data_IF_256245803520
#
_entry.id   IF_256245803520
#
_cell.length_a   1.000
_cell.length_b   1.000
_cell.length_c   1.000
_cell.angle_alpha   90.00
_cell.angle_beta   90.00
_cell.angle_gamma   90.00
#
_symmetry.space_group_name_H-M   'P 1'
#
loop_
_entity.id
_entity.type
_entity.pdbx_description
1 polymer ?
#
# COMPACT_ATOMS: atom_id res chain seq x y z
N UNK A 1 -11.80 15.31 19.10
CA UNK A 1 -11.05 16.06 18.78
C UNK A 1 -11.19 17.40 17.75
N UNK A 2 -11.11 18.41 17.23
CA UNK A 2 -11.89 18.99 16.53
C UNK A 2 -10.14 20.13 15.12
N UNK A 3 -10.53 20.87 14.52
CA UNK A 3 -9.63 21.58 13.91
C UNK A 3 -9.99 23.41 14.09
N UNK A 4 -9.52 24.24 14.34
CA UNK A 4 -9.75 25.74 14.23
C UNK A 4 -9.32 26.45 13.35
N UNK A 5 -10.39 27.53 12.24
CA UNK A 5 -9.52 27.77 11.27
C UNK A 5 -8.79 29.09 11.89
N UNK A 6 -8.22 30.02 10.77
CA UNK A 6 -7.87 31.16 10.86
C UNK A 6 -7.61 32.20 12.37
N UNK A 7 -9.22 32.48 12.25
CA UNK A 7 -10.24 33.38 13.24
C UNK A 7 -10.54 32.33 14.57
N UNK A 8 -9.72 31.36 14.70
CA UNK A 8 -10.07 30.73 15.98
C UNK A 8 -11.60 30.26 16.24
N UNK A 9 -12.33 30.57 14.76
CA UNK A 9 -13.44 29.72 14.97
C UNK A 9 -13.40 27.73 14.48
N UNK A 10 -14.10 27.11 15.50
CA UNK A 10 -13.99 25.68 14.73
C UNK A 10 -14.62 25.32 13.55
N UNK A 11 -14.05 24.45 12.85
CA UNK A 11 -13.73 24.47 11.33
C UNK A 11 -14.23 23.03 11.18
N UNK A 12 -13.86 22.06 12.29
CA UNK A 12 -14.02 20.87 12.14
C UNK A 12 -14.78 20.72 13.56
N UNK A 13 -15.70 19.97 13.86
CA UNK A 13 -16.19 19.58 15.16
C UNK A 13 -15.78 18.72 15.93
N UNK A 14 -15.52 19.07 16.89
CA UNK A 14 -14.90 17.92 17.89
C UNK A 14 -15.28 16.47 18.35
N UNK A 15 -16.16 16.23 17.19
CA UNK A 15 -16.96 14.79 17.57
C UNK A 15 -16.24 13.65 17.19
N UNK A 16 -14.63 13.58 16.36
CA UNK A 16 -14.14 12.61 16.58
C UNK A 16 -13.10 12.08 17.31
N UNK A 17 -12.83 10.53 17.52
CA UNK A 17 -11.99 10.19 18.53
C UNK A 17 -10.22 11.15 17.82
N UNK A 18 -10.13 10.67 17.24
CA UNK A 18 -8.99 11.05 15.90
C UNK A 18 -9.16 12.18 14.90
N UNK A 19 -8.27 12.54 14.65
CA UNK A 19 -7.99 13.84 12.92
C UNK A 19 -6.78 13.51 13.01
N UNK A 20 -5.96 12.76 11.61
CA UNK A 20 -4.94 12.75 11.18
C UNK A 20 -4.64 13.12 9.98
N UNK A 21 -3.44 13.96 9.78
CA UNK A 21 -3.07 14.31 8.78
C UNK A 21 -3.32 13.73 7.38
N UNK A 22 -3.01 13.95 5.52
CA UNK A 22 -2.77 12.70 5.17
C UNK A 22 -2.05 13.10 3.70
N UNK A 23 -1.13 12.41 3.10
CA UNK A 23 0.02 12.93 2.57
C UNK A 23 -0.47 14.57 1.26
N UNK A 24 -1.70 14.21 1.06
CA UNK A 24 -2.53 14.66 -0.06
C UNK A 24 -2.67 16.21 0.30
N UNK A 25 -2.36 16.79 1.98
CA UNK A 25 -2.26 18.23 2.35
C UNK A 25 -1.00 18.97 1.73
N UNK A 26 0.09 17.46 1.59
CA UNK A 26 1.33 18.55 1.13
C UNK A 26 1.07 19.44 -0.30
N UNK A 27 2.10 20.61 -0.28
CA UNK A 27 1.87 21.07 -1.58
C UNK A 27 1.87 20.75 -2.97
N UNK A 28 2.81 19.52 -3.13
CA UNK A 28 2.71 18.93 -4.36
C UNK A 28 1.71 18.43 -4.55
N UNK A 29 0.56 18.50 -4.31
CA UNK A 29 -0.87 17.28 -4.27
C UNK A 29 -1.92 18.16 -4.70
N UNK A 30 -1.86 19.53 -4.18
CA UNK A 30 -2.79 20.56 -4.88
C UNK A 30 -3.18 20.80 -5.99
N UNK A 31 -2.11 20.38 -6.58
CA UNK A 31 -2.49 20.28 -8.63
C UNK A 31 -2.76 19.13 -9.46
N UNK A 32 -2.78 17.89 -8.15
CA UNK A 32 -3.15 16.69 -8.97
C UNK A 32 -4.61 16.99 -8.56
N UNK A 33 -4.94 16.89 -7.61
CA UNK A 33 -6.54 17.14 -6.70
C UNK A 33 -7.51 18.50 -6.16
N UNK A 34 -6.84 19.63 -7.63
CA UNK A 34 -8.06 20.99 -7.04
C UNK A 34 -9.38 21.08 -6.64
N UNK A 35 -9.95 19.96 -7.54
CA UNK A 35 -11.56 20.14 -6.69
C UNK A 35 -11.32 19.09 -4.97
N UNK A 36 -10.42 18.94 -4.90
CA UNK A 36 -10.14 18.11 -3.16
C UNK A 36 -9.66 19.19 -2.04
N UNK A 37 -10.00 20.38 -1.35
CA UNK A 37 -9.65 21.05 -0.42
C UNK A 37 -9.11 19.63 0.87
N UNK A 38 -8.55 19.71 1.35
CA UNK A 38 -7.48 19.22 2.55
C UNK A 38 -8.79 17.47 2.72
N UNK A 39 -7.67 16.90 2.49
CA UNK A 39 -8.61 15.50 3.03
C UNK A 39 -7.63 15.56 4.61
N UNK A 40 -8.77 14.64 5.20
CA UNK A 40 -8.61 14.01 6.68
C UNK A 40 -9.14 13.12 7.02
N UNK A 41 -8.60 12.27 7.83
CA UNK A 41 -8.43 10.68 7.94
C UNK A 41 -9.58 10.52 9.47
N UNK A 42 -10.48 10.50 9.45
CA UNK A 42 -10.85 10.95 10.96
C UNK A 42 -11.29 9.35 11.62
N UNK A 43 -11.53 9.31 13.20
CA UNK A 43 -12.08 8.07 13.73
C UNK A 43 -13.13 8.74 14.31
N UNK A 44 -14.40 7.72 14.69
CA UNK A 44 -15.40 7.75 15.25
C UNK A 44 -16.06 6.61 15.02
N UNK A 45 -16.36 6.08 16.82
CA UNK A 45 -16.35 5.02 17.50
C UNK A 45 -15.57 4.02 17.21
N UNK A 46 -14.24 3.71 16.88
CA UNK A 46 -12.84 2.65 16.53
C UNK A 46 -13.27 3.06 15.01
N UNK A 47 -13.90 3.43 14.17
CA UNK A 47 -14.31 3.73 12.67
C UNK A 47 -13.37 4.20 11.82
N UNK A 48 -13.06 4.38 10.83
CA UNK A 48 -12.56 5.06 10.38
C UNK A 48 -13.08 5.46 8.64
N UNK A 49 -12.68 7.04 8.26
CA UNK A 49 -13.16 7.29 7.53
C UNK A 49 -12.41 8.81 6.98
N UNK A 50 -12.93 9.77 5.39
CA UNK A 50 -12.02 10.51 5.87
C UNK A 50 -13.27 12.11 5.34
N UNK A 51 -12.87 13.06 5.79
CA UNK A 51 -13.18 14.54 5.24
C UNK A 51 -12.72 15.31 5.58
N UNK A 52 -13.34 16.18 3.95
CA UNK A 52 -12.46 17.37 3.42
C UNK A 52 -12.23 18.53 4.80
N UNK A 53 -11.68 19.73 4.70
CA UNK A 53 -11.24 21.24 5.39
C UNK A 53 -12.87 21.61 5.86
N UNK A 54 -13.71 21.11 5.47
CA UNK A 54 -15.37 21.61 5.71
C UNK A 54 -15.88 21.12 6.37
N UNK A 55 -15.54 19.63 6.95
CA UNK A 55 -16.30 18.68 7.64
C UNK A 55 -17.44 18.16 6.77
N UNK A 56 -17.33 17.57 5.24
CA UNK A 56 -17.99 16.99 4.66
C UNK A 56 -17.59 15.50 4.63
N UNK A 57 -17.51 14.66 4.48
CA UNK A 57 -17.61 13.48 4.62
C UNK A 57 -17.43 12.86 2.99
N UNK A 58 -15.96 12.21 2.89
CA UNK A 58 -15.56 11.78 1.64
C UNK A 58 -15.68 10.45 1.37
N UNK A 59 -14.66 10.03 2.02
CA UNK A 59 -15.08 8.24 2.52
C UNK A 59 -15.59 7.94 3.81
N UNK A 60 -16.80 7.48 3.85
CA UNK A 60 -17.79 6.85 4.70
C UNK A 60 -17.01 6.20 6.04
N UNK A 61 -17.33 6.57 7.20
CA UNK A 61 -16.59 6.21 8.67
C UNK A 61 -17.17 4.97 8.80
N UNK A 62 -16.84 4.18 7.91
CA UNK A 62 -17.30 2.49 8.64
C UNK A 62 -16.42 1.71 8.26
N UNK A 63 -14.98 1.83 8.07
CA UNK A 63 -13.84 0.89 7.79
C UNK A 63 -13.22 0.90 9.12
N UNK A 64 -12.94 -0.78 9.15
CA UNK A 64 -11.54 -1.01 10.73
C UNK A 64 -10.36 -0.29 10.70
N UNK A 65 -10.01 0.34 9.20
CA UNK A 65 -8.54 1.08 9.32
C UNK A 65 -8.33 1.59 7.64
N UNK A 66 -7.36 3.20 7.73
CA UNK A 66 -7.59 3.66 6.58
C UNK A 66 -5.64 4.31 6.99
N UNK A 67 -4.92 3.55 5.65
CA UNK A 67 -3.81 4.31 5.63
C UNK A 67 -4.26 5.96 5.08
N UNK A 68 -2.84 6.77 5.45
CA UNK A 68 -3.08 7.56 5.21
C UNK A 68 -2.24 8.19 3.66
N UNK A 69 -1.72 7.06 3.25
CA UNK A 69 -1.36 6.98 1.18
C UNK A 69 -1.05 5.28 1.24
N UNK A 70 -1.26 5.41 -0.36
CA UNK A 70 -0.53 4.41 -0.15
C UNK A 70 0.58 4.27 -1.40
N UNK A 71 2.42 3.68 -0.52
CA UNK A 71 3.73 3.71 -1.13
C UNK A 71 3.91 3.65 -1.86
N UNK A 72 4.84 3.66 -3.01
CA UNK A 72 4.99 3.35 -4.41
C UNK A 72 4.09 2.45 -5.17
N UNK A 73 2.77 2.81 -4.83
CA UNK A 73 1.37 2.60 -5.55
C UNK A 73 0.79 3.17 -6.31
N UNK A 74 -0.08 3.09 -6.24
CA UNK A 74 -1.65 4.26 -7.03
C UNK A 74 -2.05 5.41 -5.62
N UNK A 75 -2.77 6.59 -6.22
CA UNK A 75 -3.09 7.16 -5.12
C UNK A 75 -4.14 7.12 -4.64
N UNK A 76 -3.59 6.33 -2.98
CA UNK A 76 -4.86 6.01 -2.79
C UNK A 76 -4.82 6.03 -1.03
N UNK A 77 -5.68 4.73 -0.51
CA UNK A 77 -5.45 4.34 0.63
C UNK A 77 -5.55 2.92 0.64
N UNK A 78 -4.48 2.00 1.84
CA UNK A 78 -5.04 0.92 2.29
C UNK A 78 -6.18 1.04 3.10
N UNK A 79 -7.18 0.49 2.54
CA UNK A 79 -8.35 -0.58 3.23
C UNK A 79 -8.58 -1.39 4.17
N UNK A 80 -9.06 -0.92 5.49
CA UNK A 80 -9.47 -2.49 6.21
C UNK A 80 -10.77 -2.28 6.17
N UNK A 81 -11.68 -3.68 6.26
CA UNK A 81 -13.10 -3.80 6.49
C UNK A 81 -13.37 -6.02 7.01
N UNK A 82 -13.85 -5.88 7.93
CA UNK A 82 -14.39 -6.98 8.29
C UNK A 82 -13.37 -8.10 8.58
N UNK A 83 -11.99 -7.70 8.37
CA UNK A 83 -10.98 -8.33 8.61
C UNK A 83 -10.38 -8.55 7.12
N UNK A 84 -10.50 -7.75 6.12
CA UNK A 84 -9.90 -8.10 5.13
C UNK A 84 -9.45 -6.57 4.50
N UNK A 85 -8.96 -6.84 3.20
CA UNK A 85 -7.63 -5.80 3.07
C UNK A 85 -8.10 -5.38 1.16
N UNK A 86 -8.13 -3.96 1.13
CA UNK A 86 -7.95 -3.86 -0.26
C UNK A 86 -7.11 -2.46 -0.83
N UNK A 87 -7.34 -1.58 -1.57
CA UNK A 87 -7.07 -0.30 -1.68
C UNK A 87 -8.14 0.25 -2.65
N UNK A 88 -8.60 1.48 -2.14
CA UNK A 88 -9.26 3.14 -2.46
C UNK A 88 -8.80 3.95 -2.61
N UNK A 89 -9.39 4.45 -3.73
CA UNK A 89 -8.59 6.13 -4.08
C UNK A 89 -9.48 7.18 -3.07
N UNK A 90 -8.50 8.32 -3.21
CA UNK A 90 -9.18 9.50 -2.34
C UNK A 90 -10.34 9.57 -2.19
N UNK A 91 -11.28 9.35 -3.35
CA UNK A 91 -12.53 9.54 -3.48
C UNK A 91 -13.63 8.48 -3.17
N UNK A 92 -12.97 7.19 -2.31
CA UNK A 92 -13.78 6.41 -1.65
C UNK A 92 -13.58 5.20 -2.73
N UNK A 93 -13.39 5.67 -4.29
CA UNK A 93 -13.11 4.16 -5.46
C UNK A 93 -12.50 3.12 -4.99
N UNK A 94 -13.60 1.74 -4.86
CA UNK A 94 -12.53 0.84 -4.40
C UNK A 94 -11.73 0.56 -5.79
N UNK A 95 -9.99 0.42 -5.66
CA UNK A 95 -9.18 0.03 -6.51
C UNK A 95 -9.08 -1.48 -6.48
N UNK A 96 -8.81 -1.96 -5.62
CA UNK A 96 -8.27 -3.15 -5.31
C UNK A 96 -9.53 -3.97 -4.38
N UNK A 97 -10.45 -4.61 -4.66
CA UNK A 97 -11.67 -5.41 -4.11
C UNK A 97 -11.13 -5.49 -2.50
N UNK A 98 -12.02 -5.20 -1.31
CA UNK A 98 -11.57 -5.51 0.34
C UNK A 98 -12.32 -7.01 0.68
N UNK A 99 -11.80 -8.32 -0.27
CA UNK A 99 -11.76 -9.26 0.33
C UNK A 99 -10.52 -10.70 0.75
N UNK A 100 -9.14 -9.60 0.79
CA UNK A 100 -7.97 -9.99 0.57
C UNK A 100 -7.55 -10.62 1.89
N UNK A 101 -7.36 -11.54 2.29
CA UNK A 101 -6.53 -11.58 3.75
C UNK A 101 -5.22 -10.94 3.76
N UNK A 102 -4.43 -10.00 2.72
CA UNK A 102 -3.55 -9.42 2.81
C UNK A 102 -3.17 -8.92 1.54
N UNK A 103 -2.96 -7.35 1.53
CA UNK A 103 -2.88 -6.88 0.39
C UNK A 103 -1.10 -6.10 0.66
N UNK A 104 -0.59 -6.25 -0.39
CA UNK A 104 1.61 -5.98 0.20
C UNK A 104 1.44 -4.30 -0.19
N UNK A 105 2.69 -4.10 -0.14
CA UNK A 105 2.79 -2.57 -0.86
C UNK A 105 3.33 -2.76 -2.29
N UNK A 106 3.28 -2.43 -2.96
CA UNK A 106 3.27 -2.12 -4.26
C UNK A 106 4.42 -1.41 -4.92
N UNK A 107 5.25 -2.30 -5.75
CA UNK A 107 6.38 -2.20 -6.25
C UNK A 107 5.99 -2.46 -7.91
N UNK A 108 6.14 -1.51 -8.78
CA UNK A 108 6.61 -1.12 -10.28
C UNK A 108 5.34 -1.75 -10.69
N UNK A 109 4.26 -0.65 -10.10
CA UNK A 109 3.01 -1.22 -10.53
C UNK A 109 1.98 -2.61 -10.17
N UNK A 110 3.01 -3.59 -9.78
CA UNK A 110 2.20 -4.67 -9.14
C UNK A 110 2.31 -4.87 -7.58
N UNK A 111 1.02 -5.19 -7.06
CA UNK A 111 1.19 -5.79 -5.70
C UNK A 111 0.81 -7.09 -5.45
N UNK A 112 1.02 -7.90 -4.22
CA UNK A 112 0.99 -9.18 -3.99
C UNK A 112 -0.04 -9.16 -2.96
N UNK A 113 -1.18 -10.11 -3.18
CA UNK A 113 -2.72 -10.63 -2.56
C UNK A 113 -2.46 -12.00 -2.03
N UNK A 114 -3.11 -11.76 -0.78
CA UNK A 114 -3.34 -13.26 -0.34
C UNK A 114 -4.65 -13.47 -0.02
N UNK A 115 -5.44 -14.53 -0.23
CA UNK A 115 -6.74 -14.67 -0.13
C UNK A 115 -6.63 -16.46 0.27
N UNK A 116 -7.31 -17.32 1.51
CA UNK A 116 -7.28 -18.16 2.27
C UNK A 116 -6.32 -19.06 1.81
N UNK A 117 -4.65 -18.00 2.28
CA UNK A 117 -3.12 -18.61 2.59
C UNK A 117 -2.78 -18.74 1.26
N UNK A 118 -3.30 -18.32 -0.24
CA UNK A 118 -2.51 -18.68 -1.21
C UNK A 118 -2.38 -17.15 -1.38
N UNK A 119 -1.55 -17.05 -2.34
CA UNK A 119 -1.18 -15.80 -2.80
C UNK A 119 -1.21 -15.46 -4.56
N UNK A 120 -1.28 -14.51 -4.88
CA UNK A 120 -1.23 -13.94 -6.32
C UNK A 120 -1.16 -12.76 -6.62
N UNK A 121 -1.12 -12.22 -7.78
CA UNK A 121 0.11 -10.78 -8.40
C UNK A 121 -1.22 -9.96 -9.00
N UNK A 122 -1.41 -9.10 -8.91
CA UNK A 122 -2.53 -7.87 -9.38
C UNK A 122 -1.46 -6.71 -9.88
N UNK A 123 -2.07 -6.22 -10.91
CA UNK A 123 -1.36 -4.92 -11.21
C UNK A 123 -2.22 -3.85 -9.98
N UNK A 124 -1.80 -2.74 -10.23
CA UNK A 124 -2.15 -1.60 -9.11
C UNK A 124 -3.68 -1.25 -9.59
N UNK A 125 -4.33 -1.02 -10.93
CA UNK A 125 -5.01 -0.98 -11.56
C UNK A 125 -5.92 -2.85 -11.27
N UNK A 126 -5.74 -3.50 -10.90
CA UNK A 126 -7.14 -4.63 -9.89
C UNK A 126 -7.02 -5.51 -11.69
N UNK A 127 -5.67 -5.43 -12.49
CA UNK A 127 -5.73 -6.87 -13.44
C UNK A 127 -4.99 -7.86 -12.59
N UNK A 128 -5.29 -9.07 -13.01
CA UNK A 128 -4.93 -10.26 -12.62
C UNK A 128 -3.53 -10.46 -13.12
N UNK A 129 -2.15 -10.48 -12.70
CA UNK A 129 -1.00 -10.97 -13.25
C UNK A 129 -0.92 -12.35 -12.95
N UNK A 130 -1.10 -13.01 -11.83
CA UNK A 130 -1.23 -14.52 -11.63
C UNK A 130 -2.42 -14.75 -10.36
N UNK A 131 -2.90 -15.44 -10.35
CA UNK A 131 -4.03 -16.13 -9.74
C UNK A 131 -3.70 -16.07 -8.54
N UNK A 132 -4.62 -16.17 -7.33
CA UNK A 132 -4.24 -16.86 -6.30
C UNK A 132 -4.43 -17.78 -5.75
N UNK A 133 -3.15 -18.59 -6.25
CA UNK A 133 -3.09 -20.15 -6.18
C UNK A 133 -1.78 -20.75 -5.78
N UNK A 134 -0.96 -19.76 -5.54
CA UNK A 134 0.26 -20.11 -5.33
C UNK A 134 0.79 -19.73 -3.97
N UNK A 135 1.74 -20.90 -3.50
CA UNK A 135 2.26 -21.03 -2.30
C UNK A 135 3.14 -20.42 -1.41
N UNK A 136 3.70 -19.26 -2.03
CA UNK A 136 4.71 -18.27 -1.95
C UNK A 136 4.82 -17.07 -2.92
N UNK A 137 5.17 -16.18 -2.94
CA UNK A 137 5.61 -15.23 -3.86
C UNK A 137 6.43 -14.09 -3.50
N UNK A 138 7.59 -14.02 -4.36
CA UNK A 138 8.50 -12.72 -3.56
C UNK A 138 8.84 -12.13 -5.29
N UNK A 139 9.13 -10.76 -4.94
CA UNK A 139 9.30 -9.72 -5.81
C UNK A 139 10.28 -9.66 -5.91
N UNK A 140 11.35 -10.03 -6.43
CA UNK A 140 12.11 -9.89 -7.10
C UNK A 140 12.85 -8.75 -8.25
N UNK A 141 12.21 -7.30 -7.41
CA UNK A 141 12.57 -6.21 -8.66
C UNK A 141 14.03 -5.61 -8.09
N UNK A 142 14.41 -5.17 -9.16
CA UNK A 142 15.80 -4.59 -9.08
C UNK A 142 15.66 -2.87 -8.31
N UNK A 143 15.74 -2.57 -7.57
CA UNK A 143 15.97 -1.17 -6.87
C UNK A 143 16.53 -0.17 -7.41
N UNK A 144 15.49 1.19 -7.60
CA UNK A 144 16.01 1.67 -8.62
C UNK A 144 17.35 3.12 -8.07
N UNK A 145 17.78 2.57 -6.94
CA UNK A 145 19.16 3.05 -6.83
C UNK A 145 20.20 2.36 -6.20
N UNK A 146 21.70 3.15 -7.08
CA UNK A 146 22.95 2.59 -6.73
C UNK A 146 23.67 3.22 -6.16
N UNK A 147 24.27 2.68 -4.61
CA UNK A 147 24.87 3.85 -4.44
C UNK A 147 26.25 4.29 -5.18
N UNK A 148 26.75 5.37 -6.14
CA UNK A 148 27.85 5.63 -6.86
C UNK A 148 28.81 5.92 -5.54
N UNK A 149 30.30 5.44 -6.30
CA UNK A 149 31.67 5.96 -5.18
C UNK A 149 31.79 7.20 -4.64
N UNK A 150 30.96 7.96 -4.85
CA UNK A 150 31.09 9.35 -4.94
C UNK A 150 30.27 9.65 -3.37
N UNK A 151 29.51 8.71 -3.02
CA UNK A 151 28.33 8.74 -2.43
C UNK A 151 27.12 9.11 -2.52
N UNK A 152 26.89 9.63 -3.61
CA UNK A 152 25.86 10.26 -4.54
C UNK A 152 24.99 8.97 -4.62
N UNK A 153 23.57 9.22 -4.89
CA UNK A 153 22.68 8.24 -5.45
C UNK A 153 22.64 8.61 -6.50
N UNK A 154 22.47 7.33 -7.96
CA UNK A 154 22.02 7.60 -9.19
C UNK A 154 20.84 6.47 -10.20
N UNK A 155 19.91 7.39 -10.14
CA UNK A 155 18.98 6.09 -11.28
C UNK A 155 19.87 5.05 -11.98
N UNK A 156 19.94 4.23 -11.75
CA UNK A 156 20.21 3.13 -12.78
C UNK A 156 19.62 3.28 -13.43
N UNK A 157 19.92 3.30 -15.21
CA UNK A 157 19.58 2.49 -16.34
C UNK A 157 18.65 1.81 -15.77
N UNK A 158 17.17 1.37 -16.18
CA UNK A 158 16.21 0.11 -15.85
C UNK A 158 17.08 -0.48 -16.74
N UNK A 159 17.20 -1.63 -15.71
CA UNK A 159 17.78 -3.33 -16.14
C UNK A 159 16.69 -4.26 -15.55
N UNK A 160 15.48 -3.29 -16.59
CA UNK A 160 14.23 -4.52 -16.42
C UNK A 160 14.50 -5.52 -16.86
N UNK A 161 15.58 -6.22 -17.47
CA UNK A 161 15.71 -7.55 -17.77
C UNK A 161 16.64 -8.42 -16.69
N UNK A 162 16.35 -8.13 -15.14
CA UNK A 162 16.32 -8.99 -13.86
C UNK A 162 15.03 -8.86 -13.24
N UNK A 163 14.03 -7.78 -13.32
CA UNK A 163 13.00 -7.86 -12.59
C UNK A 163 12.17 -9.16 -12.89
N UNK A 164 11.65 -9.74 -11.85
CA UNK A 164 10.58 -11.11 -11.72
C UNK A 164 9.82 -11.34 -10.47
N UNK A 165 9.08 -12.33 -10.95
CA UNK A 165 8.48 -12.75 -10.01
C UNK A 165 8.29 -14.03 -9.85
N UNK A 166 9.03 -14.28 -8.06
CA UNK A 166 9.11 -15.84 -8.34
C UNK A 166 8.52 -16.34 -7.19
N UNK A 167 8.21 -17.45 -7.62
CA UNK A 167 6.47 -18.74 -7.44
C UNK A 167 6.82 -19.41 -6.83
N UNK A 168 6.74 -19.63 -5.79
CA UNK A 168 6.55 -21.53 -5.43
C UNK A 168 4.46 -21.61 -5.34
N UNK A 169 4.71 -23.14 -6.17
CA UNK A 169 3.39 -23.22 -6.69
C UNK A 169 3.94 -24.76 -6.67
N UNK A 170 2.42 -25.73 -5.91
CA UNK A 170 2.57 -27.20 -5.64
C UNK A 170 4.18 -27.80 -5.85
N UNK A 171 5.26 -26.97 -4.89
CA UNK A 171 6.26 -27.49 -4.76
C UNK A 171 7.23 -27.40 -5.61
N UNK A 172 7.13 -26.66 -6.72
CA UNK A 172 7.96 -26.08 -8.03
C UNK A 172 8.02 -24.74 -7.71
N UNK A 173 9.20 -24.30 -8.08
CA UNK A 173 9.72 -22.92 -8.27
C UNK A 173 9.74 -22.54 -9.75
N UNK A 174 9.64 -21.04 -9.83
CA UNK A 174 9.15 -20.99 -11.49
C UNK A 174 9.42 -19.74 -11.13
N UNK A 175 10.37 -18.63 -12.21
CA UNK A 175 9.98 -17.44 -12.70
C UNK A 175 9.21 -17.09 -13.63
N UNK A 176 8.71 -15.82 -13.27
CA UNK A 176 7.55 -14.83 -13.88
C UNK A 176 8.07 -13.59 -14.26
N UNK A 177 7.75 -13.11 -15.17
CA UNK A 177 7.82 -11.45 -15.85
C UNK A 177 6.61 -10.54 -15.12
N UNK A 178 7.20 -9.45 -15.01
CA UNK A 178 6.44 -8.72 -14.27
C UNK A 178 4.57 -8.38 -14.69
N UNK A 179 4.50 -8.85 -16.02
CA UNK A 179 3.54 -9.37 -16.68
C UNK A 179 2.70 -10.69 -16.75
N UNK A 180 3.24 -11.87 -15.84
CA UNK A 180 2.82 -12.87 -15.54
C UNK A 180 3.24 -14.38 -16.99
N UNK A 181 4.14 -14.03 -17.85
CA UNK A 181 4.65 -14.78 -18.30
C UNK A 181 5.81 -15.59 -17.79
N UNK A 182 5.55 -16.64 -17.97
CA UNK A 182 6.94 -17.94 -17.72
C UNK A 182 7.97 -17.64 -18.09
N UNK A 183 9.15 -17.21 -17.58
CA UNK A 183 10.49 -16.80 -17.72
C UNK A 183 11.55 -18.02 -17.53
N UNK A 184 10.97 -19.02 -16.22
CA UNK A 184 12.02 -20.16 -16.23
C UNK A 184 11.05 -21.03 -15.44
N UNK A 185 10.87 -22.00 -15.44
CA UNK A 185 9.99 -23.34 -14.81
C UNK A 185 11.35 -24.55 -14.44
N UNK A 186 10.29 -24.81 -13.05
CA UNK A 186 11.00 -25.92 -11.97
C UNK A 186 12.45 -25.45 -11.77
N UNK A 187 12.78 -24.35 -11.06
CA UNK A 187 14.30 -23.30 -10.42
C UNK A 187 14.58 -24.31 -9.44
N UNK A 188 16.09 -24.91 -9.44
CA UNK A 188 16.37 -25.84 -8.34
C UNK A 188 16.08 -25.07 -7.15
N UNK A 189 15.76 -25.80 -5.87
CA UNK A 189 15.40 -25.09 -4.55
C UNK A 189 17.20 -24.33 -3.87
N UNK A 190 18.43 -25.18 -4.50
CA UNK A 190 19.76 -24.68 -4.34
C UNK A 190 19.85 -23.50 -4.67
N UNK A 191 19.40 -22.70 -5.77
CA UNK A 191 19.39 -21.32 -6.97
C UNK A 191 18.44 -20.68 -5.79
N UNK A 192 17.33 -20.80 -5.70
CA UNK A 192 16.75 -19.97 -4.43
C UNK A 192 17.32 -19.94 -3.43
N UNK A 193 17.51 -20.50 -2.62
CA UNK A 193 18.35 -20.16 -1.35
C UNK A 193 19.37 -19.54 -1.51
N UNK A 194 20.77 -19.91 -2.86
CA UNK A 194 21.82 -19.01 -2.95
C UNK A 194 21.27 -17.26 -3.21
N UNK A 195 19.86 -17.20 -3.73
CA UNK A 195 19.46 -15.59 -3.91
C UNK A 195 18.35 -15.15 -2.98
N UNK A 196 17.19 -16.10 -2.40
CA UNK A 196 16.71 -15.36 -1.43
C UNK A 196 16.49 -16.38 -0.26
N UNK A 197 17.72 -17.06 0.41
CA UNK A 197 17.50 -17.43 2.04
C UNK A 197 16.94 -16.25 2.74
N UNK A 198 17.30 -15.22 2.66
CA UNK A 198 16.98 -14.07 4.04
C UNK A 198 15.64 -13.80 3.43
N UNK A 199 14.89 -13.94 2.29
CA UNK A 199 13.62 -13.98 2.43
C UNK A 199 12.56 -14.91 2.92
N UNK A 200 13.36 -16.15 2.95
CA UNK A 200 12.76 -17.66 3.33
C UNK A 200 12.71 -17.95 5.09
N UNK A 201 13.82 -17.49 5.49
CA UNK A 201 13.85 -17.42 7.13
C UNK A 201 13.40 -16.78 7.67
N UNK A 202 12.88 -15.78 7.57
CA UNK A 202 12.48 -14.80 8.23
C UNK A 202 10.80 -14.76 8.59
N UNK A 203 10.58 -15.49 9.55
CA UNK A 203 9.62 -15.35 10.47
C UNK A 203 9.11 -14.11 10.76
N UNK A 204 9.84 -12.71 10.14
CA UNK A 204 9.06 -11.61 10.44
C UNK A 204 7.61 -11.40 9.41
N UNK A 205 6.63 -11.08 10.47
CA UNK A 205 5.18 -10.78 9.82
C UNK A 205 5.76 -10.10 8.82
N UNK A 206 5.18 -10.10 7.40
CA UNK A 206 5.45 -9.90 5.99
C UNK A 206 5.13 -8.52 6.11
N UNK A 207 5.30 -7.60 4.97
CA UNK A 207 4.65 -5.87 4.91
C UNK A 207 3.14 -6.33 4.73
N UNK A 208 2.18 -7.31 5.65
CA UNK A 208 0.93 -7.59 6.07
C UNK A 208 0.75 -6.56 7.07
N UNK A 209 1.35 -5.76 7.57
CA UNK A 209 0.67 -4.45 8.38
C UNK A 209 0.99 -3.25 7.32
N UNK A 210 0.06 -3.25 6.56
CA UNK A 210 -0.05 -1.63 5.83
C UNK A 210 -0.20 -0.98 7.72
N UNK A 211 0.11 0.79 7.25
CA UNK A 211 0.95 1.18 8.11
C UNK A 211 -0.26 1.42 8.89
N UNK A 212 -1.49 1.12 9.49
CA UNK A 212 -2.89 1.88 9.79
C UNK A 212 -2.22 2.12 11.29
N UNK A 213 -1.27 2.31 12.00
CA UNK A 213 -1.22 2.58 13.06
C UNK A 213 -0.58 4.04 12.89
N UNK A 214 -1.60 5.11 12.26
CA UNK A 214 -0.93 6.29 12.87
C UNK A 214 -1.40 7.47 14.20
N UNK A 215 -0.94 6.45 14.84
CA UNK A 215 -0.92 7.16 16.38
C UNK A 215 -0.12 8.18 16.48
N UNK A 216 -0.73 9.12 15.82
CA UNK A 216 -0.20 11.03 16.18
C UNK A 216 -0.66 11.46 17.25
N UNK A 217 -1.00 11.08 18.56
CA UNK A 217 -2.04 12.10 19.70
C UNK A 217 -1.24 13.18 19.62
N UNK A 218 -2.14 14.11 18.50
CA UNK A 218 -1.84 15.62 18.04
C UNK A 218 -2.00 16.28 19.71
N UNK A 219 -1.20 16.39 20.78
CA UNK A 219 -0.74 17.49 21.58
C UNK A 219 -1.13 18.85 20.57
N UNK A 220 -1.53 19.71 20.76
CA UNK A 220 -1.58 21.43 20.47
C UNK A 220 -0.24 21.64 19.76
N UNK A 221 -0.23 21.96 18.85
CA UNK A 221 0.78 22.44 17.67
C UNK A 221 0.50 23.93 18.26
N UNK A 222 0.99 25.15 18.91
CA UNK A 222 0.79 26.24 19.28
C UNK A 222 1.01 27.56 18.02
#
# INVERSE_FOLDING_TARGET
MGIYGEEGKVVIPFDYSAIYDTHYNHSCHETMFPDIAHIYIVEKDGKMGTIDDKNNIIIPIVYDGLSGWVEYGPEGHFVKKHGKYGIMSPKGEIIIPIEYDYVGLPKKDITVVRKNGKYGVLSCENKEILPVSCDNVILDISRFLKEVSDGSWSRMEDNISRSKIVVLQQGTWNYYSLDGKLLQSNVPLKEINEHYDYLLERDEPSNEHPDFHMKRKGGVQR
#
